data_IF_164085305602
#
_entry.id   IF_164085305602
#
_cell.length_a   1.000
_cell.length_b   1.000
_cell.length_c   1.000
_cell.angle_alpha   90.00
_cell.angle_beta   90.00
_cell.angle_gamma   90.00
#
_symmetry.space_group_name_H-M   'P 1'
#
loop_
_entity.id
_entity.type
_entity.pdbx_description
1 polymer ?
#
# COMPACT_ATOMS: atom_id res chain seq x y z
N UNK A 1 -5.25 70.76 67.74
CA UNK A 1 -3.68 70.98 67.20
C UNK A 1 -2.62 69.59 66.67
N UNK A 2 -2.53 69.87 65.90
CA UNK A 2 -1.90 68.63 65.57
C UNK A 2 -1.92 67.40 65.20
N UNK A 3 -2.12 66.53 64.10
CA UNK A 3 -0.87 66.22 62.66
C UNK A 3 -1.14 65.57 62.13
N UNK A 4 -1.56 65.81 60.61
CA UNK A 4 -2.01 64.50 59.74
C UNK A 4 -0.79 63.86 59.50
N UNK A 5 -1.15 62.58 59.18
CA UNK A 5 -0.03 61.31 58.16
C UNK A 5 -0.66 61.07 56.69
N UNK A 6 -0.28 61.96 56.15
CA UNK A 6 0.08 61.27 54.23
C UNK A 6 0.60 60.23 53.98
N UNK A 7 0.02 58.96 54.01
CA UNK A 7 0.67 58.00 53.31
C UNK A 7 0.51 58.63 51.68
N UNK A 8 1.86 58.39 50.91
CA UNK A 8 1.70 58.12 49.89
C UNK A 8 1.81 56.95 49.21
N UNK A 9 0.82 56.20 48.40
CA UNK A 9 1.32 55.29 47.83
C UNK A 9 1.60 55.73 46.88
N UNK A 10 2.97 54.60 45.92
CA UNK A 10 3.65 54.73 44.87
C UNK A 10 3.15 53.87 44.14
N UNK A 11 2.03 53.38 43.27
CA UNK A 11 1.86 52.24 42.65
C UNK A 11 2.78 52.35 41.35
N UNK A 12 3.73 50.85 41.39
CA UNK A 12 4.71 50.88 40.42
C UNK A 12 3.87 49.49 39.27
N UNK A 13 3.17 50.56 38.18
CA UNK A 13 2.79 49.57 37.64
C UNK A 13 3.69 48.53 36.56
N UNK A 14 4.14 47.67 36.90
CA UNK A 14 5.05 46.52 36.70
C UNK A 14 3.86 45.88 35.38
N UNK A 15 4.81 46.23 34.02
CA UNK A 15 4.14 45.54 32.85
C UNK A 15 5.00 44.51 32.60
N UNK A 16 4.45 43.26 32.92
CA UNK A 16 4.31 41.87 32.72
C UNK A 16 4.41 41.57 31.25
N UNK A 17 5.06 42.06 29.74
CA UNK A 17 4.53 41.75 28.93
C UNK A 17 4.87 40.27 29.16
N UNK A 18 3.73 39.39 28.89
CA UNK A 18 4.04 38.38 28.62
C UNK A 18 3.83 37.82 26.92
N UNK A 19 5.34 37.62 26.72
CA UNK A 19 5.34 37.33 24.96
C UNK A 19 5.08 35.84 24.80
N UNK A 20 3.89 35.76 24.69
CA UNK A 20 3.60 34.15 24.06
C UNK A 20 4.62 33.83 22.98
N UNK A 21 5.48 32.95 22.93
CA UNK A 21 6.36 32.66 21.79
C UNK A 21 5.20 31.72 21.43
N UNK A 22 4.87 31.58 20.53
CA UNK A 22 3.54 30.89 19.41
C UNK A 22 5.06 30.37 18.84
N UNK A 23 5.71 29.11 19.85
CA UNK A 23 5.90 28.08 18.76
C UNK A 23 5.12 27.04 18.36
N UNK A 24 4.80 27.61 16.92
CA UNK A 24 4.58 26.71 15.62
C UNK A 24 5.16 25.46 15.83
N UNK A 25 5.16 24.53 16.53
CA UNK A 25 5.52 23.13 15.93
C UNK A 25 5.09 22.64 14.92
N UNK A 26 5.87 22.71 13.97
CA UNK A 26 5.23 22.01 13.10
C UNK A 26 5.57 20.03 13.62
N UNK A 27 4.59 19.92 13.92
CA UNK A 27 4.81 18.12 14.29
C UNK A 27 4.79 17.39 13.18
N UNK A 28 6.07 16.92 13.01
CA UNK A 28 5.88 15.84 12.40
C UNK A 28 5.85 14.50 12.78
N UNK A 29 5.34 13.61 12.19
CA UNK A 29 5.12 12.03 12.30
C UNK A 29 5.59 11.22 11.57
N UNK A 30 5.75 10.54 12.55
CA UNK A 30 6.48 9.22 11.97
C UNK A 30 5.55 8.18 12.42
N UNK A 31 5.18 7.31 11.21
CA UNK A 31 4.62 5.99 11.69
C UNK A 31 5.10 4.71 10.86
N UNK A 32 5.47 3.32 11.80
CA UNK A 32 5.96 2.21 10.54
C UNK A 32 4.52 1.58 11.46
N UNK A 33 4.66 0.08 9.84
CA UNK A 33 3.51 -0.90 10.19
C UNK A 33 4.05 -2.14 9.36
N UNK A 34 4.18 -3.13 10.14
CA UNK A 34 5.09 -4.06 9.38
C UNK A 34 3.96 -5.38 9.42
N UNK A 35 4.17 -6.21 8.53
CA UNK A 35 3.22 -7.31 8.39
C UNK A 35 4.09 -8.44 8.13
N UNK A 36 4.17 -9.44 9.20
CA UNK A 36 4.95 -10.61 8.83
C UNK A 36 3.35 -11.94 8.47
N UNK A 37 3.23 -12.07 7.11
CA UNK A 37 2.55 -13.02 7.21
C UNK A 37 2.45 -14.51 7.26
N UNK A 38 3.80 -14.92 7.61
CA UNK A 38 3.94 -16.22 9.07
C UNK A 38 3.15 -16.07 9.98
N UNK A 39 3.21 -14.91 10.79
CA UNK A 39 2.48 -14.59 11.78
C UNK A 39 0.88 -14.79 11.82
N UNK A 40 0.27 -13.86 10.97
CA UNK A 40 -1.63 -13.98 10.97
C UNK A 40 -1.40 -13.39 9.24
N UNK A 41 -3.18 -13.47 9.09
CA UNK A 41 -3.46 -12.74 7.49
C UNK A 41 -3.35 -10.73 7.84
N UNK A 42 -3.12 -10.74 9.37
CA UNK A 42 -3.27 -9.18 9.62
C UNK A 42 -4.43 -8.44 8.72
N UNK A 43 -5.41 -9.30 9.25
CA UNK A 43 -7.26 -8.72 8.24
C UNK A 43 -6.71 -7.94 7.08
N UNK A 44 -6.13 -8.68 6.39
CA UNK A 44 -6.04 -8.01 4.81
C UNK A 44 -6.76 -8.58 4.17
N UNK A 45 -7.44 -8.16 2.57
CA UNK A 45 -8.58 -9.33 2.18
C UNK A 45 -8.44 -9.16 0.97
N UNK A 46 -8.17 -10.05 0.00
CA UNK A 46 -8.14 -10.48 -1.22
C UNK A 46 -9.17 -9.78 -1.95
N UNK A 47 -9.29 -9.37 -3.17
CA UNK A 47 -9.76 -9.39 -4.37
C UNK A 47 -9.29 -8.93 -5.65
N UNK A 48 -10.06 -8.89 -6.64
CA UNK A 48 -10.03 -8.73 -7.89
C UNK A 48 -10.73 -8.27 -8.51
N UNK A 49 -10.03 -7.23 -9.89
CA UNK A 49 -10.31 -6.67 -10.80
C UNK A 49 -9.86 -6.74 -12.31
N UNK A 50 -11.07 -5.76 -13.35
CA UNK A 50 -9.93 -5.91 -14.79
C UNK A 50 -10.74 -6.93 -15.26
N UNK A 51 -12.06 -7.88 -15.19
CA UNK A 51 -12.15 -9.12 -15.53
C UNK A 51 -13.54 -9.06 -15.72
N UNK A 52 -14.31 -9.54 -17.15
CA UNK A 52 -15.80 -9.36 -17.37
C UNK A 52 -16.79 -9.95 -16.15
N UNK A 53 -17.90 -9.48 -16.23
CA UNK A 53 -18.89 -9.98 -14.88
C UNK A 53 -19.09 -11.62 -15.29
N UNK A 54 -19.19 -12.37 -14.08
CA UNK A 54 -19.77 -13.52 -14.33
C UNK A 54 -18.50 -14.80 -14.00
N UNK A 55 -16.96 -13.92 -14.78
CA UNK A 55 -16.08 -14.79 -15.38
C UNK A 55 -15.02 -15.50 -14.92
N UNK A 56 -15.37 -14.83 -12.64
CA UNK A 56 -14.55 -15.34 -11.73
C UNK A 56 -14.08 -16.49 -11.61
N UNK A 57 -15.01 -17.82 -12.25
CA UNK A 57 -14.77 -19.27 -12.33
C UNK A 57 -13.79 -19.54 -13.47
N UNK A 58 -14.05 -19.20 -14.32
CA UNK A 58 -13.37 -18.80 -15.95
C UNK A 58 -11.89 -18.43 -15.74
N UNK A 59 -11.32 -17.14 -14.92
CA UNK A 59 -10.25 -16.64 -14.98
C UNK A 59 -9.86 -17.26 -13.32
N UNK A 60 -10.18 -18.64 -12.73
CA UNK A 60 -9.60 -19.30 -11.74
C UNK A 60 -9.29 -18.09 -10.24
N UNK A 61 -9.95 -17.48 -9.96
CA UNK A 61 -9.70 -16.11 -9.07
C UNK A 61 -9.47 -16.64 -8.15
N UNK A 62 -8.67 -17.02 -7.04
CA UNK A 62 -8.43 -17.51 -5.83
C UNK A 62 -7.26 -16.45 -4.96
N UNK A 63 -8.26 -16.31 -3.71
CA UNK A 63 -7.57 -15.47 -2.65
C UNK A 63 -7.23 -16.44 -1.37
N UNK A 64 -6.32 -16.79 -1.08
CA UNK A 64 -6.03 -17.47 0.59
C UNK A 64 -5.11 -17.08 1.49
N UNK A 65 -5.15 -17.53 2.85
CA UNK A 65 -4.19 -17.05 3.75
C UNK A 65 -3.72 -18.47 4.09
N UNK A 66 -2.83 -18.67 3.55
CA UNK A 66 -2.13 -20.47 2.82
C UNK A 66 -0.66 -20.69 3.34
N UNK A 67 -0.72 -21.87 3.18
CA UNK A 67 0.59 -22.11 3.38
C UNK A 67 1.68 -21.91 2.05
N UNK A 68 2.73 -21.62 1.83
CA UNK A 68 3.89 -21.20 1.08
C UNK A 68 4.25 -22.30 0.79
N UNK A 69 4.33 -22.37 -0.65
CA UNK A 69 5.17 -23.26 -1.47
C UNK A 69 6.41 -24.11 -0.50
N UNK A 70 6.46 -25.48 -0.33
CA UNK A 70 7.33 -26.41 0.76
C UNK A 70 8.72 -25.97 0.81
N UNK A 71 8.94 -25.80 -0.73
CA UNK A 71 10.65 -25.52 -0.87
C UNK A 71 11.16 -23.76 -0.36
N UNK A 72 9.97 -23.20 0.26
CA UNK A 72 9.90 -21.95 0.73
C UNK A 72 9.81 -21.96 2.15
N UNK A 73 10.06 -23.44 3.18
CA UNK A 73 9.58 -23.45 4.44
C UNK A 73 7.83 -24.21 4.48
N UNK A 74 8.08 -25.43 5.36
CA UNK A 74 7.10 -26.51 5.98
C UNK A 74 6.16 -25.18 6.48
N UNK A 75 4.75 -25.38 6.60
CA UNK A 75 3.58 -24.82 7.25
C UNK A 75 3.81 -23.33 7.15
N UNK A 76 5.17 -22.16 6.55
CA UNK A 76 4.78 -21.51 6.69
C UNK A 76 3.76 -20.51 6.18
N UNK A 77 3.43 -19.44 6.41
CA UNK A 77 1.75 -18.77 5.79
C UNK A 77 1.90 -17.68 5.02
N UNK A 78 1.38 -17.12 4.19
CA UNK A 78 1.56 -15.94 3.21
C UNK A 78 0.07 -15.62 2.74
N UNK A 79 0.20 -14.56 2.32
CA UNK A 79 -0.99 -14.14 1.21
C UNK A 79 -1.01 -14.83 0.11
N UNK A 80 -1.78 -15.85 -0.52
CA UNK A 80 -2.02 -15.91 -1.98
C UNK A 80 -2.68 -15.69 -3.01
N UNK A 81 -2.56 -15.05 -4.02
CA UNK A 81 -3.17 -14.68 -5.00
C UNK A 81 -3.08 -15.20 -6.30
N UNK A 82 -4.50 -16.28 -6.87
CA UNK A 82 -3.78 -16.90 -7.99
C UNK A 82 -4.95 -16.17 -8.56
N UNK A 83 -4.70 -16.19 -10.31
CA UNK A 83 -5.72 -16.25 -11.87
C UNK A 83 -4.87 -16.61 -12.70
N UNK A 84 -6.21 -17.10 -13.49
CA UNK A 84 -5.60 -17.67 -14.87
C UNK A 84 -6.16 -15.99 -15.82
N UNK A 85 -5.58 -15.52 -16.19
CA UNK A 85 -5.64 -14.16 -16.86
C UNK A 85 -6.02 -14.63 -18.83
N UNK A 86 -7.29 -14.63 -18.69
CA UNK A 86 -7.77 -14.69 -19.89
C UNK A 86 -7.96 -13.59 -21.17
N UNK A 87 -8.15 -12.31 -20.39
CA UNK A 87 -7.93 -11.44 -21.41
C UNK A 87 -6.58 -10.36 -21.71
N UNK A 88 -5.71 -10.64 -20.82
CA UNK A 88 -4.45 -9.73 -20.77
C UNK A 88 -4.77 -8.43 -20.41
N UNK A 89 -5.61 -8.27 -19.43
CA UNK A 89 -5.63 -7.14 -18.49
C UNK A 89 -6.41 -7.88 -17.21
N UNK A 90 -5.95 -8.37 -16.26
CA UNK A 90 -5.65 -8.82 -14.75
C UNK A 90 -5.23 -8.49 -13.55
N UNK A 91 -6.41 -7.86 -12.84
CA UNK A 91 -5.91 -7.18 -11.32
C UNK A 91 -6.21 -8.27 -10.27
N UNK A 92 -5.48 -8.19 -9.34
CA UNK A 92 -5.06 -9.34 -8.47
C UNK A 92 -4.86 -8.58 -7.45
N UNK A 93 -5.12 -8.01 -6.29
CA UNK A 93 -5.25 -7.63 -5.21
C UNK A 93 -5.41 -7.79 -3.74
N UNK A 94 -4.60 -7.04 -2.86
CA UNK A 94 -4.84 -7.36 -1.60
C UNK A 94 -5.41 -5.74 -0.85
N UNK A 95 -6.05 -5.43 0.42
CA UNK A 95 -5.81 -4.30 1.05
C UNK A 95 -6.15 -4.65 2.22
N UNK A 96 -6.30 -3.40 2.96
CA UNK A 96 -6.05 -3.02 4.17
C UNK A 96 -6.66 -1.93 5.04
N UNK A 97 -7.59 -1.65 5.71
CA UNK A 97 -7.37 -0.46 6.35
C UNK A 97 -6.35 0.15 7.71
N UNK A 98 -6.15 1.04 7.64
CA UNK A 98 -5.22 1.45 8.72
C UNK A 98 -6.15 2.83 9.28
N UNK A 99 -5.90 3.22 10.67
CA UNK A 99 -6.49 3.90 11.65
C UNK A 99 -5.57 4.93 12.45
N UNK A 100 -5.93 6.34 12.85
CA UNK A 100 -5.26 6.79 13.76
C UNK A 100 -3.90 7.50 13.22
N UNK A 101 -4.40 8.34 11.78
CA UNK A 101 -3.67 9.72 11.17
C UNK A 101 -4.12 10.35 11.56
N UNK A 102 -3.95 11.75 11.43
CA UNK A 102 -4.15 12.91 11.38
C UNK A 102 -5.13 13.45 10.23
N UNK A 103 -6.74 13.63 10.30
CA UNK A 103 -7.43 13.49 9.14
C UNK A 103 -6.96 14.73 8.38
N UNK A 104 -7.56 14.19 6.91
CA UNK A 104 -7.12 15.21 5.94
C UNK A 104 -5.58 15.51 5.61
N UNK A 105 -4.57 14.76 6.30
CA UNK A 105 -3.46 15.01 6.14
C UNK A 105 -2.86 14.27 4.50
N UNK A 106 -1.56 15.03 4.38
CA UNK A 106 -0.40 14.41 3.67
C UNK A 106 0.60 13.21 4.12
N UNK A 107 0.40 12.38 3.50
CA UNK A 107 1.55 11.50 4.29
C UNK A 107 2.82 10.99 2.88
N UNK A 108 3.84 11.08 3.09
CA UNK A 108 4.95 10.34 2.44
C UNK A 108 4.60 9.03 2.75
N UNK A 109 4.63 8.06 1.62
CA UNK A 109 4.74 6.70 1.94
C UNK A 109 5.96 5.80 1.15
N UNK A 110 6.54 4.93 1.98
CA UNK A 110 7.73 3.97 1.55
C UNK A 110 7.16 2.81 1.70
N UNK A 111 7.35 1.69 0.62
CA UNK A 111 6.44 0.30 0.96
C UNK A 111 8.35 -0.67 0.61
N UNK A 112 8.17 -1.59 1.47
CA UNK A 112 9.44 -3.02 1.28
C UNK A 112 8.26 -4.27 1.00
N UNK A 113 7.92 -4.22 -0.27
CA UNK A 113 6.92 -5.54 0.02
C UNK A 113 7.82 -6.50 -0.50
N UNK A 114 7.82 -7.93 0.02
CA UNK A 114 8.66 -9.12 0.06
C UNK A 114 7.27 -10.09 -0.36
N UNK A 115 8.04 -10.51 -1.78
CA UNK A 115 6.72 -11.78 -2.34
C UNK A 115 7.49 -12.90 -2.90
N UNK A 116 6.84 -14.17 -3.22
CA UNK A 116 7.60 -15.76 -3.69
C UNK A 116 6.52 -15.33 -5.07
N UNK A 117 7.37 -15.54 -6.35
CA UNK A 117 7.11 -16.57 -7.70
C UNK A 117 8.08 -17.56 -8.34
N UNK A 118 7.82 -17.61 -9.39
CA UNK A 118 8.40 -18.97 -10.07
C UNK A 118 8.98 -18.23 -11.64
N UNK A 119 8.15 -17.35 -12.23
CA UNK A 119 8.52 -16.22 -13.42
C UNK A 119 9.67 -16.19 -13.36
N UNK A 120 10.46 -17.15 -14.75
CA UNK A 120 11.55 -16.62 -15.00
C UNK A 120 11.64 -15.23 -15.74
N UNK A 121 13.02 -14.88 -15.23
CA UNK A 121 13.09 -13.40 -16.31
C UNK A 121 13.47 -14.18 -17.70
N UNK A 122 13.06 -13.43 -18.74
CA UNK A 122 13.19 -13.47 -20.10
C UNK A 122 12.66 -14.55 -20.73
N UNK A 123 11.80 -15.38 -19.98
CA UNK A 123 10.76 -16.54 -20.43
C UNK A 123 9.53 -15.95 -21.60
N UNK A 124 8.95 -16.29 -22.24
CA UNK A 124 8.00 -16.22 -23.67
C UNK A 124 7.07 -17.23 -22.91
N UNK A 125 5.60 -16.48 -22.60
CA UNK A 125 4.57 -17.40 -22.63
C UNK A 125 3.81 -17.65 -23.97
N UNK A 126 2.79 -17.91 -24.16
CA UNK A 126 2.12 -18.23 -25.53
C UNK A 126 1.70 -16.77 -25.30
N UNK A 127 0.97 -15.76 -25.06
CA UNK A 127 0.67 -14.51 -24.90
C UNK A 127 0.95 -13.27 -24.02
N UNK A 128 2.25 -12.82 -23.78
CA UNK A 128 3.02 -12.17 -22.63
C UNK A 128 4.12 -12.77 -22.36
N UNK A 129 4.78 -12.21 -21.67
CA UNK A 129 5.95 -12.22 -20.35
C UNK A 129 5.50 -12.89 -18.85
N UNK A 130 5.48 -14.13 -18.68
CA UNK A 130 5.28 -14.62 -17.52
C UNK A 130 5.69 -13.80 -16.29
N UNK A 131 6.65 -13.25 -16.35
CA UNK A 131 7.27 -12.74 -15.21
C UNK A 131 7.32 -11.13 -15.25
N UNK A 132 7.86 -10.30 -16.44
CA UNK A 132 7.89 -9.46 -16.83
C UNK A 132 6.94 -8.44 -17.13
N UNK A 133 5.86 -9.40 -17.45
CA UNK A 133 4.35 -8.61 -17.98
C UNK A 133 3.14 -8.92 -17.15
N UNK A 134 4.11 -9.20 -15.60
CA UNK A 134 3.00 -9.07 -14.38
C UNK A 134 3.72 -7.89 -13.15
N UNK A 135 2.96 -6.36 -13.43
CA UNK A 135 3.34 -5.62 -12.65
C UNK A 135 3.01 -5.44 -11.33
N UNK A 136 4.69 -5.44 -10.36
CA UNK A 136 3.87 -5.29 -9.19
C UNK A 136 3.54 -3.87 -8.62
N UNK A 137 2.50 -3.75 -7.96
CA UNK A 137 1.62 -2.39 -8.10
C UNK A 137 1.41 -2.11 -6.21
N UNK A 138 2.46 -0.68 -5.44
CA UNK A 138 1.76 -0.41 -4.13
C UNK A 138 0.94 0.81 -4.47
N UNK A 139 0.23 0.99 -3.11
CA UNK A 139 -0.74 2.47 -3.03
C UNK A 139 -1.28 2.22 -2.39
N UNK A 140 -1.94 3.84 -1.74
CA UNK A 140 -3.14 4.29 -0.26
C UNK A 140 -3.75 5.38 -0.74
N UNK A 141 -4.80 5.29 -0.10
CA UNK A 141 -5.80 6.26 -0.69
C UNK A 141 -6.67 6.71 0.20
N UNK A 142 -7.38 7.09 0.62
CA UNK A 142 -8.06 7.62 1.54
C UNK A 142 -9.74 6.94 1.63
N UNK A 143 -9.71 6.39 0.24
CA UNK A 143 -11.68 5.96 0.27
C UNK A 143 -11.06 4.20 -0.24
N UNK A 144 -11.99 3.30 0.27
CA UNK A 144 -12.01 1.92 0.37
C UNK A 144 -11.69 1.39 -1.31
N UNK A 145 -10.26 0.73 -2.14
CA UNK A 145 -10.28 0.05 -2.94
C UNK A 145 -10.95 -0.87 -3.04
N UNK A 146 -12.01 -1.22 -3.93
CA UNK A 146 -13.14 -2.13 -4.57
C UNK A 146 -13.09 -1.73 -5.97
N UNK A 147 -13.60 -3.30 -6.20
CA UNK A 147 -14.22 -3.32 -8.04
C UNK A 147 -15.64 -3.26 -8.01
N UNK A 148 -15.99 -2.45 -9.13
CA UNK A 148 -16.92 -1.90 -9.75
C UNK A 148 -17.37 -2.25 -10.80
N UNK A 149 -19.14 -2.47 -11.07
CA UNK A 149 -19.09 -3.44 -12.12
C UNK A 149 -19.12 -1.63 -12.95
N UNK A 150 -18.45 -2.19 -14.92
CA UNK A 150 -18.70 -0.39 -15.44
C UNK A 150 -18.66 -1.54 -16.83
N UNK A 151 -19.55 -1.06 -17.48
CA UNK A 151 -20.02 -1.76 -19.13
C UNK A 151 -19.69 -3.16 -19.06
N UNK A 152 -19.90 -3.98 -18.10
CA UNK A 152 -19.91 -5.63 -18.05
C UNK A 152 -18.84 -6.27 -17.45
N UNK A 153 -17.55 -5.48 -17.44
CA UNK A 153 -16.59 -5.75 -16.69
C UNK A 153 -16.47 -5.24 -15.10
N UNK A 154 -15.71 -5.78 -14.56
CA UNK A 154 -15.42 -5.14 -13.03
C UNK A 154 -14.22 -4.42 -12.98
N UNK A 155 -13.92 -3.26 -12.96
CA UNK A 155 -12.59 -2.37 -12.81
C UNK A 155 -12.67 -1.65 -11.26
N UNK A 156 -11.31 -1.17 -10.94
CA UNK A 156 -10.66 -0.74 -9.70
C UNK A 156 -12.02 1.03 -10.08
N UNK A 157 -12.06 1.18 -8.47
CA UNK A 157 -12.53 2.85 -8.44
C UNK A 157 -11.38 3.66 -8.39
N UNK A 158 -10.48 3.27 -8.10
CA UNK A 158 -9.24 3.72 -7.80
C UNK A 158 -8.43 4.08 -9.20
N UNK A 159 -7.40 5.03 -9.38
CA UNK A 159 -6.39 5.37 -10.47
C UNK A 159 -5.20 4.30 -10.10
N UNK A 160 -5.41 3.12 -10.41
CA UNK A 160 -4.07 2.03 -10.50
C UNK A 160 -3.21 2.14 -11.39
N UNK A 161 -3.42 3.26 -12.66
CA UNK A 161 -2.71 2.98 -13.64
C UNK A 161 -3.29 1.95 -14.39
N UNK A 162 -1.86 1.33 -15.27
CA UNK A 162 -2.15 -0.17 -15.84
C UNK A 162 -1.10 -0.52 -16.62
N UNK A 163 -1.58 -1.65 -16.20
CA UNK A 163 0.09 -2.72 -16.11
C UNK A 163 1.55 -1.89 -15.97
N UNK A 164 1.92 -1.35 -16.69
CA UNK A 164 3.51 -1.48 -16.13
C UNK A 164 3.64 0.57 -16.16
N UNK A 165 2.12 1.07 -16.25
CA UNK A 165 2.53 2.70 -16.22
C UNK A 165 1.88 3.19 -14.37
N UNK A 166 2.18 4.39 -14.14
CA UNK A 166 2.09 4.50 -12.95
C UNK A 166 0.73 5.49 -12.83
N UNK A 167 -0.21 5.04 -11.71
CA UNK A 167 -1.95 5.74 -11.33
C UNK A 167 -1.82 6.51 -10.12
N UNK A 168 -2.67 8.02 -10.08
CA UNK A 168 -2.28 8.60 -9.27
C UNK A 168 -2.54 7.89 -7.87
N UNK A 169 -3.34 6.75 -7.71
CA UNK A 169 -3.55 6.15 -6.12
C UNK A 169 -2.77 5.00 -6.38
N UNK A 170 -1.97 4.17 -7.16
CA UNK A 170 -1.08 3.10 -6.59
C UNK A 170 0.30 3.32 -8.01
N UNK A 171 1.57 3.06 -8.21
CA UNK A 171 2.78 2.92 -8.50
C UNK A 171 3.09 1.72 -8.63
N UNK A 172 3.68 1.35 -9.69
CA UNK A 172 4.27 0.26 -10.67
C UNK A 172 5.75 0.34 -9.65
N UNK A 173 6.06 -0.87 -8.56
CA UNK A 173 7.17 -1.12 -8.09
C UNK A 173 8.26 -2.23 -8.60
N UNK A 174 8.29 -2.42 -10.14
CA UNK A 174 8.64 -3.56 -10.52
C UNK A 174 7.40 -4.55 -11.85
N UNK A 175 7.79 -5.89 -11.19
CA UNK A 175 7.24 -6.92 -11.76
C UNK A 175 7.52 -8.19 -10.90
N UNK A 176 7.08 -9.53 -11.06
CA UNK A 176 6.93 -10.50 -9.99
C UNK A 176 8.71 -11.51 -11.14
N UNK A 177 9.20 -11.24 -11.95
CA UNK A 177 10.58 -11.94 -12.56
C UNK A 177 11.72 -12.12 -11.56
N UNK A 178 11.58 -13.49 -11.34
CA UNK A 178 13.28 -14.04 -10.42
C UNK A 178 14.06 -14.36 -11.34
N UNK A 179 14.99 -15.14 -11.26
CA UNK A 179 16.62 -15.52 -11.93
C UNK A 179 15.48 -16.39 -13.49
N UNK A 180 16.68 -16.33 -14.21
CA UNK A 180 16.23 -16.54 -15.55
C UNK A 180 16.19 -18.44 -15.78
N UNK A 181 16.99 -19.10 -14.68
CA UNK A 181 17.05 -20.54 -14.75
C UNK A 181 16.07 -20.90 -13.00
N UNK A 182 15.17 -19.84 -12.56
CA UNK A 182 14.51 -20.37 -11.56
C UNK A 182 13.84 -21.75 -11.76
N UNK A 183 13.40 -22.54 -10.97
CA UNK A 183 12.30 -24.01 -11.57
C UNK A 183 11.33 -24.15 -9.86
N UNK A 184 11.72 -23.20 -9.09
CA UNK A 184 11.04 -23.36 -7.72
C UNK A 184 10.58 -21.79 -7.20
N UNK A 185 9.63 -21.74 -6.29
CA UNK A 185 9.24 -20.46 -5.88
C UNK A 185 10.44 -19.71 -4.99
N UNK A 186 10.69 -18.32 -5.73
CA UNK A 186 12.05 -17.90 -5.22
C UNK A 186 11.22 -16.73 -4.55
N UNK A 187 11.92 -16.09 -3.64
CA UNK A 187 11.43 -14.63 -2.61
C UNK A 187 12.14 -13.40 -3.32
N UNK A 188 11.40 -12.42 -3.75
CA UNK A 188 12.06 -10.88 -4.10
C UNK A 188 11.79 -10.13 -3.56
N UNK A 189 12.02 -8.97 -3.34
CA UNK A 189 11.89 -7.70 -3.17
C UNK A 189 11.30 -6.70 -4.11
N UNK A 190 10.24 -5.87 -3.44
CA UNK A 190 9.85 -4.39 -4.20
C UNK A 190 9.71 -3.37 -3.23
N UNK A 191 10.55 -1.99 -3.82
CA UNK A 191 10.27 -0.97 -2.66
C UNK A 191 9.99 0.26 -4.19
N UNK A 192 9.56 0.99 -3.45
CA UNK A 192 9.25 2.54 -3.43
C UNK A 192 10.14 3.16 -3.17
N UNK A 193 11.50 3.07 -2.16
CA UNK A 193 11.94 3.52 -1.56
C UNK A 193 13.05 4.73 -2.57
N UNK A 194 13.64 3.77 -3.76
CA UNK A 194 14.62 4.46 -4.84
C UNK A 194 13.89 5.63 -6.20
N UNK A 195 12.60 5.84 -5.65
CA UNK A 195 12.00 6.89 -6.52
C UNK A 195 11.98 8.09 -6.46
N UNK A 196 12.47 9.08 -7.11
CA UNK A 196 12.78 10.44 -7.28
C UNK A 196 11.77 11.18 -6.96
N UNK A 197 10.36 10.52 -7.31
CA UNK A 197 8.97 11.37 -6.65
C UNK A 197 8.39 10.62 -5.49
N UNK A 198 8.47 11.32 -3.82
CA UNK A 198 7.67 10.32 -2.86
C UNK A 198 6.30 10.28 -3.30
N UNK A 199 6.12 8.97 -3.04
CA UNK A 199 4.33 8.90 -2.97
C UNK A 199 3.75 9.55 -1.85
N UNK A 200 2.69 9.85 -2.41
CA UNK A 200 2.21 10.66 -1.04
C UNK A 200 0.68 10.44 -1.26
N UNK A 201 -0.07 10.07 0.06
CA UNK A 201 -1.44 9.51 0.09
C UNK A 201 -2.16 11.00 1.06
N UNK A 202 -3.24 10.87 1.31
CA UNK A 202 -4.10 11.83 2.01
C UNK A 202 -4.64 10.80 2.90
N UNK A 203 -4.97 10.95 4.02
CA UNK A 203 -5.57 10.03 5.03
C UNK A 203 -7.36 10.76 4.90
N UNK A 204 -8.13 10.20 5.13
CA UNK A 204 -9.63 10.70 4.74
C UNK A 204 -10.03 11.54 6.20
N UNK A 205 -11.38 12.04 6.22
CA UNK A 205 -11.44 12.86 7.37
C UNK A 205 -11.79 12.44 9.06
N UNK A 206 -11.69 10.85 8.89
CA UNK A 206 -11.73 10.25 9.65
C UNK A 206 -10.21 9.88 10.35
N UNK A 207 -9.05 10.46 9.86
CA UNK A 207 -7.60 9.64 10.20
C UNK A 207 -7.78 8.23 9.36
N UNK A 208 -8.28 7.89 8.33
CA UNK A 208 -7.91 6.62 7.98
C UNK A 208 -7.19 6.50 6.48
N UNK A 209 -6.44 5.33 5.86
CA UNK A 209 -6.22 5.10 5.02
C UNK A 209 -6.37 3.59 4.39
N UNK A 210 -6.46 3.63 3.81
CA UNK A 210 -6.62 2.51 2.54
C UNK A 210 -5.50 1.82 2.50
N UNK A 211 -4.57 0.99 2.44
CA UNK A 211 -3.82 0.53 1.35
C UNK A 211 -4.05 -0.41 0.80
N UNK A 212 -2.88 -0.37 -0.63
CA UNK A 212 -3.78 -2.14 -1.44
C UNK A 212 -2.07 -2.07 -2.12
N UNK A 213 -1.98 -3.29 -2.33
CA UNK A 213 -0.96 -3.94 -2.70
C UNK A 213 -1.59 -5.30 -4.09
N UNK A 214 -1.19 -5.10 -4.99
CA UNK A 214 -1.62 -6.05 -5.72
C UNK A 214 -0.56 -6.07 -7.19
N UNK A 215 -0.93 -7.02 -8.12
CA UNK A 215 -0.15 -7.43 -9.15
C UNK A 215 -1.11 -7.13 -10.41
N UNK A 216 -0.82 -6.70 -11.86
CA UNK A 216 -1.43 -6.00 -12.94
C UNK A 216 -1.03 -6.83 -14.11
N UNK A 217 -1.59 -8.04 -14.32
CA UNK A 217 -0.97 -9.37 -15.31
C UNK A 217 -1.54 -8.98 -16.91
N UNK A 218 -0.29 -8.04 -17.18
CA UNK A 218 -0.60 -7.94 -19.21
C UNK A 218 -0.46 -9.31 -19.46
N UNK A 219 0.31 -10.26 -18.88
CA UNK A 219 0.52 -11.95 -19.88
C UNK A 219 -0.84 -12.56 -19.36
N UNK A 220 -1.19 -13.71 -20.55
CA UNK A 220 -2.52 -14.13 -20.58
C UNK A 220 -2.00 -15.68 -20.38
N UNK A 221 -2.44 -16.15 -19.03
CA UNK A 221 -2.19 -17.19 -18.17
C UNK A 221 -2.24 -17.48 -16.77
N UNK A 222 -1.90 -18.78 -16.49
CA UNK A 222 -2.08 -19.01 -15.04
C UNK A 222 -0.88 -18.28 -14.20
N UNK A 223 -1.28 -17.07 -13.04
CA UNK A 223 -0.35 -16.51 -12.22
C UNK A 223 -0.55 -16.22 -10.81
N UNK A 224 0.82 -17.18 -10.34
CA UNK A 224 0.11 -17.16 -8.49
C UNK A 224 1.10 -16.87 -8.04
N UNK A 225 0.93 -15.75 -7.32
CA UNK A 225 1.99 -15.09 -6.12
C UNK A 225 1.47 -15.22 -4.64
N UNK A 226 3.05 -15.23 -4.02
CA UNK A 226 2.26 -15.29 -2.06
C UNK A 226 3.15 -14.31 -1.85
N UNK A 227 2.63 -12.87 -1.08
CA UNK A 227 3.04 -11.60 -0.06
C UNK A 227 3.47 -12.42 1.22
N UNK A 228 4.59 -12.87 1.35
CA UNK A 228 5.54 -13.05 2.62
C UNK A 228 5.43 -11.94 3.71
N UNK A 229 6.08 -10.88 3.32
CA UNK A 229 6.03 -9.12 4.37
C UNK A 229 5.50 -8.27 3.94
N UNK A 230 5.46 -7.20 4.20
CA UNK A 230 5.00 -6.30 3.70
C UNK A 230 5.73 -5.07 5.02
N UNK A 231 6.22 -4.19 5.13
CA UNK A 231 6.99 -2.95 5.58
C UNK A 231 6.77 -1.76 4.90
N UNK A 232 6.05 -0.77 5.90
CA UNK A 232 5.79 0.92 5.54
C UNK A 232 5.98 1.52 6.36
N UNK A 233 6.48 2.52 5.55
CA UNK A 233 6.96 3.89 6.79
C UNK A 233 6.16 5.53 5.94
N UNK A 234 5.24 5.66 7.00
CA UNK A 234 4.29 6.99 6.68
C UNK A 234 5.09 8.16 7.62
N UNK A 235 5.22 9.42 6.47
CA UNK A 235 6.09 10.53 6.98
C UNK A 235 4.98 12.09 6.95
N UNK A 236 4.34 12.59 7.71
CA UNK A 236 3.41 13.56 7.47
C UNK A 236 4.70 14.52 7.26
N UNK A 237 3.79 15.50 6.30
CA UNK A 237 4.32 16.84 5.99
C UNK A 237 3.56 18.28 7.02
#
# INVERSE_FOLDING_TARGET
MRMGLRVIFFVCLAWMASGCLDASSDSFFVFSSNYDFAESQHGWLGDFADYPEGDSIAFELAFDYGNLPVNLGEDRKALMLSGNNLNGDLFMFVKRRLSGFVPNTDYTLVFDLELASTAPTGSTGIDGYPGEGVYVKVGAVGTEPRKVLTAGSYVMNIDKGNQGTDGADMITVGNIAVSEFTNAYTIISRTNAQETIPFVVQSNSNGEIWLIVGVDSSYKGATTVYFTRLDMVFSSH
#
